data_IF_998626581183
#
_entry.id   IF_998626581183
#
_cell.length_a   1.000
_cell.length_b   1.000
_cell.length_c   1.000
_cell.angle_alpha   90.00
_cell.angle_beta   90.00
_cell.angle_gamma   90.00
#
_symmetry.space_group_name_H-M   'P 1'
#
loop_
_entity.id
_entity.type
_entity.pdbx_description
1 polymer ?
#
# COMPACT_ATOMS: atom_id res chain seq x y z
N UNK A 1 -12.72 -23.25 21.75
CA UNK A 1 -12.61 -22.04 21.89
C UNK A 1 -12.10 -21.27 20.27
N UNK A 2 -13.58 -21.15 19.34
CA UNK A 2 -13.55 -20.17 18.01
C UNK A 2 -13.13 -18.95 18.34
N UNK A 3 -12.37 -18.22 17.73
CA UNK A 3 -12.03 -16.78 17.12
C UNK A 3 -12.81 -16.84 15.62
N UNK A 4 -13.90 -16.49 15.64
CA UNK A 4 -14.08 -16.28 14.13
C UNK A 4 -14.00 -14.73 13.97
N UNK A 5 -13.29 -14.14 13.60
CA UNK A 5 -13.18 -12.55 13.49
C UNK A 5 -13.58 -12.05 12.05
N UNK A 6 -14.80 -11.44 12.55
CA UNK A 6 -15.95 -10.80 11.57
C UNK A 6 -15.58 -10.18 9.97
N UNK A 7 -15.79 -10.72 9.09
CA UNK A 7 -16.23 -10.09 7.78
C UNK A 7 -16.60 -8.84 7.54
N UNK A 8 -16.33 -7.74 7.96
CA UNK A 8 -16.84 -6.34 8.41
C UNK A 8 -16.83 -5.93 6.77
N UNK A 9 -18.32 -5.66 6.52
CA UNK A 9 -19.16 -5.07 5.38
C UNK A 9 -18.36 -4.10 4.73
N UNK A 10 -17.10 -4.04 3.65
CA UNK A 10 -16.86 -2.66 2.60
C UNK A 10 -18.02 -2.45 2.16
N UNK A 11 -18.45 -1.45 2.10
CA UNK A 11 -19.48 -0.60 1.32
C UNK A 11 -19.29 -0.97 -0.05
N UNK A 12 -20.62 -0.91 -0.87
CA UNK A 12 -20.59 -0.62 -2.49
C UNK A 12 -20.03 0.36 -3.43
N UNK A 13 -18.45 0.39 -3.19
CA UNK A 13 -17.62 1.08 -4.09
C UNK A 13 -16.55 0.57 -4.56
N UNK A 14 -16.05 -0.66 -4.28
CA UNK A 14 -14.84 -1.76 -4.34
C UNK A 14 -15.11 -2.31 -5.59
N UNK A 15 -14.96 -0.86 -6.75
CA UNK A 15 -15.21 -2.41 -7.78
C UNK A 15 -14.25 -2.42 -8.87
N UNK A 16 -13.34 -1.62 -8.86
CA UNK A 16 -11.98 -1.65 -9.62
C UNK A 16 -10.63 -1.51 -9.18
N UNK A 17 -10.18 -1.07 -8.08
CA UNK A 17 -9.08 -0.69 -7.37
C UNK A 17 -8.00 -2.10 -7.13
N UNK A 18 -7.67 -2.93 -7.86
CA UNK A 18 -6.82 -3.75 -7.94
C UNK A 18 -5.68 -3.55 -6.72
N UNK A 19 -6.22 -3.68 -5.36
CA UNK A 19 -4.54 -3.87 -4.37
C UNK A 19 -3.64 -3.59 -5.16
N UNK A 20 -2.92 -2.83 -4.92
CA UNK A 20 -1.68 -2.61 -5.30
C UNK A 20 -1.05 -3.79 -4.77
N UNK A 21 -0.19 -4.33 -6.34
CA UNK A 21 0.57 -5.43 -6.12
C UNK A 21 1.68 -5.48 -5.04
N UNK A 22 2.07 -6.30 -4.15
CA UNK A 22 3.13 -5.81 -3.23
C UNK A 22 4.58 -5.90 -3.61
N UNK A 23 5.46 -4.58 -3.14
CA UNK A 23 6.69 -4.90 -4.15
C UNK A 23 7.80 -5.08 -2.96
N UNK A 24 8.74 -5.78 -3.41
CA UNK A 24 9.88 -6.05 -2.98
C UNK A 24 11.08 -6.04 -2.81
N UNK A 25 11.37 -4.91 -3.62
CA UNK A 25 12.41 -3.51 -3.93
C UNK A 25 13.57 -4.75 -5.02
N UNK A 26 13.12 -5.67 -5.46
CA UNK A 26 14.35 -6.38 -6.32
C UNK A 26 14.79 -6.11 -7.28
N UNK A 27 13.64 -5.49 -8.11
CA UNK A 27 13.60 -4.79 -9.30
C UNK A 27 13.03 -3.69 -10.15
N UNK A 28 13.84 -2.85 -10.49
CA UNK A 28 14.02 -1.50 -11.00
C UNK A 28 12.53 -1.25 -11.38
N UNK A 29 12.70 -1.45 -12.47
CA UNK A 29 11.71 -1.46 -13.71
C UNK A 29 10.00 -2.08 -13.12
N UNK A 30 9.97 -2.72 -12.08
CA UNK A 30 9.08 -3.42 -11.66
C UNK A 30 8.53 -2.02 -10.55
N UNK A 31 9.47 -0.83 -9.61
CA UNK A 31 9.55 -0.38 -9.47
C UNK A 31 8.69 0.96 -9.77
N UNK A 32 9.05 1.31 -11.04
CA UNK A 32 8.40 2.50 -11.62
C UNK A 32 7.05 1.92 -12.16
N UNK A 33 6.36 0.76 -12.45
CA UNK A 33 5.32 0.42 -12.40
C UNK A 33 4.42 0.38 -11.35
N UNK A 34 4.94 -0.06 -10.20
CA UNK A 34 4.43 -0.18 -8.78
C UNK A 34 4.14 1.39 -8.07
N UNK A 35 5.01 2.34 -8.87
CA UNK A 35 4.67 3.44 -7.99
C UNK A 35 3.83 3.90 -8.95
N UNK A 36 3.62 4.32 -10.31
CA UNK A 36 2.57 4.46 -11.03
C UNK A 36 1.15 4.15 -10.79
N UNK A 37 0.86 2.73 -10.24
CA UNK A 37 -0.45 1.88 -10.01
C UNK A 37 -0.63 3.01 -8.68
N UNK A 38 0.48 2.85 -7.73
CA UNK A 38 -0.21 3.80 -6.45
C UNK A 38 -0.25 5.76 -6.57
N UNK A 39 0.57 5.95 -7.35
CA UNK A 39 0.00 7.23 -7.95
C UNK A 39 -1.43 7.20 -8.43
N UNK A 40 -1.86 6.63 -8.81
CA UNK A 40 -3.76 6.12 -10.18
C UNK A 40 -4.30 5.91 -9.30
N UNK A 41 -3.85 4.84 -8.06
CA UNK A 41 -5.03 4.93 -6.63
C UNK A 41 -5.21 6.18 -6.38
N UNK A 42 -4.29 6.67 -5.57
CA UNK A 42 -4.12 8.02 -5.21
C UNK A 42 -5.10 8.94 -6.10
N UNK A 43 -4.69 9.34 -7.22
CA UNK A 43 -6.02 10.25 -7.55
C UNK A 43 -7.01 9.73 -7.95
N UNK A 44 -7.52 8.38 -8.08
CA UNK A 44 -8.61 7.66 -8.57
C UNK A 44 -9.99 7.77 -7.48
N UNK A 45 -9.10 7.74 -6.12
CA UNK A 45 -9.60 7.42 -4.48
C UNK A 45 -9.91 8.59 -4.26
N UNK A 46 -8.95 9.81 -4.68
CA UNK A 46 -8.50 10.94 -4.04
C UNK A 46 -8.04 11.20 -2.55
N UNK A 47 -7.19 9.86 -2.16
CA UNK A 47 -6.80 9.41 -1.17
C UNK A 47 -5.54 10.48 -0.77
N UNK A 48 -5.60 11.34 0.81
CA UNK A 48 -4.69 12.09 1.05
C UNK A 48 -3.17 11.82 1.06
N UNK A 49 -2.08 12.56 1.58
CA UNK A 49 -0.71 12.25 1.14
C UNK A 49 -0.84 11.17 2.21
N UNK A 50 -1.11 11.74 3.51
CA UNK A 50 -1.07 10.98 4.79
C UNK A 50 -1.80 9.49 4.83
N UNK A 51 -2.81 9.04 4.03
CA UNK A 51 -3.35 7.79 3.64
C UNK A 51 -2.83 7.35 2.66
N UNK A 52 -2.47 7.63 1.82
CA UNK A 52 -1.07 6.84 0.81
C UNK A 52 0.24 6.51 1.32
N UNK A 53 0.51 7.28 2.11
CA UNK A 53 1.89 6.55 3.13
C UNK A 53 1.63 5.35 4.01
N UNK A 54 0.21 5.13 4.51
CA UNK A 54 -0.39 3.96 5.12
C UNK A 54 -0.42 2.66 3.85
N UNK A 55 -0.50 3.26 3.36
CA UNK A 55 -1.01 2.29 1.84
C UNK A 55 -0.04 2.10 1.33
N UNK A 56 0.85 2.86 1.07
CA UNK A 56 2.72 2.55 0.46
C UNK A 56 3.15 1.39 1.25
N UNK A 57 3.40 1.81 2.55
CA UNK A 57 3.86 0.86 3.78
C UNK A 57 3.16 -0.45 3.73
N UNK A 58 2.06 -1.03 3.91
CA UNK A 58 0.92 -1.97 3.79
C UNK A 58 1.20 -2.57 2.42
N UNK A 59 1.70 -2.03 1.40
CA UNK A 59 2.18 -2.89 0.35
C UNK A 59 3.27 -3.06 -0.48
N UNK A 60 4.42 -2.32 1.00
CA UNK A 60 5.62 -2.57 0.59
C UNK A 60 6.30 -4.51 1.55
N UNK A 61 7.25 -5.18 0.82
CA UNK A 61 7.42 -6.75 1.12
C UNK A 61 9.40 -6.65 1.32
N UNK A 62 9.75 -7.28 2.10
CA UNK A 62 11.10 -7.87 2.15
C UNK A 62 11.92 -6.81 2.33
N UNK A 63 12.85 -6.63 0.84
CA UNK A 63 14.32 -5.29 0.60
C UNK A 63 13.72 -3.87 1.13
N UNK A 64 12.42 -3.82 0.69
CA UNK A 64 11.81 -2.50 0.33
C UNK A 64 10.91 -2.31 1.51
N UNK A 65 10.13 -3.18 2.35
CA UNK A 65 9.87 -3.12 3.73
C UNK A 65 11.23 -3.09 4.87
N UNK A 66 11.93 -3.55 4.54
CA UNK A 66 13.32 -3.23 5.72
C UNK A 66 13.98 -2.11 5.36
N UNK A 67 13.51 -1.81 4.60
CA UNK A 67 14.14 0.09 3.97
C UNK A 67 13.14 0.85 4.73
N UNK A 68 12.07 0.73 4.17
CA UNK A 68 10.75 2.08 4.93
C UNK A 68 10.86 1.80 6.51
N UNK A 69 10.97 0.79 7.08
CA UNK A 69 10.97 1.02 8.53
C UNK A 69 12.11 1.12 8.80
N UNK A 70 13.44 1.51 8.14
CA UNK A 70 14.85 1.96 8.75
C UNK A 70 14.34 3.32 8.35
N UNK A 71 14.42 3.95 7.48
CA UNK A 71 14.45 5.29 6.58
C UNK A 71 13.24 6.21 6.33
N UNK A 72 12.04 5.17 6.03
CA UNK A 72 11.15 5.63 5.43
C UNK A 72 10.20 6.20 6.89
N UNK A 73 9.79 5.25 7.94
CA UNK A 73 9.65 5.62 9.63
C UNK A 73 9.74 7.19 9.98
N UNK A 74 11.08 7.54 9.81
CA UNK A 74 12.07 8.75 10.20
C UNK A 74 11.11 10.11 10.09
N UNK A 75 10.61 9.73 9.05
CA UNK A 75 10.26 11.33 8.27
C UNK A 75 9.05 11.89 9.23
N UNK A 76 8.21 10.82 9.64
CA UNK A 76 7.32 11.14 10.75
C UNK A 76 7.45 11.76 12.42
N UNK A 77 8.90 12.36 12.49
CA UNK A 77 8.90 12.98 14.26
C UNK A 77 9.84 14.18 14.41
#
# INVERSE_FOLDING_TARGET
MALERKNGTISSGARFIKEPKAFDGNDEGKASVWLARINRLKKSDKISDEEMLIIVEENLVGKAESWWDVVGAKTEN
#
